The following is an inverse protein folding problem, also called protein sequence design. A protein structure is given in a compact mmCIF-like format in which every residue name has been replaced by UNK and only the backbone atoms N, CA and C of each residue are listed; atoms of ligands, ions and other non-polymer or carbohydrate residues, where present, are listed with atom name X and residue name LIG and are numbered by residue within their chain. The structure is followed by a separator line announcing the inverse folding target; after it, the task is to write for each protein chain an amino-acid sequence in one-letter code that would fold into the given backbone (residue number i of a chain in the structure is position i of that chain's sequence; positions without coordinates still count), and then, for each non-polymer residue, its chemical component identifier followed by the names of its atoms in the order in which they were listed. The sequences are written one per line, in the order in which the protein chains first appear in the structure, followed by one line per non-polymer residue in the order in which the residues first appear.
data_IF_026119335639
#
_entry.id   IF_026119335639
#
_cell.length_a   1.000
_cell.length_b   1.000
_cell.length_c   1.000
_cell.angle_alpha   90.00
_cell.angle_beta   90.00
_cell.angle_gamma   90.00
#
_symmetry.space_group_name_H-M   'P 1'
#
loop_
_entity.id
_entity.type
_entity.pdbx_description
1 polymer ?
#
# COMPACT_ATOMS: atom_id res chain seq x y z
N UNK A 1 22.85 -9.43 0.10
CA UNK A 1 21.50 -9.51 -0.61
C UNK A 1 20.77 -8.13 0.13
N UNK A 2 20.22 -7.43 -1.34
CA UNK A 2 20.18 -6.18 -0.90
C UNK A 2 18.70 -6.72 -0.57
N UNK A 3 18.37 -6.26 1.17
CA UNK A 3 17.18 -6.30 1.48
C UNK A 3 16.59 -4.87 1.67
N UNK A 4 16.23 -4.32 0.53
CA UNK A 4 15.90 -2.81 0.69
C UNK A 4 14.75 -2.87 0.60
N UNK A 5 13.72 -2.15 1.29
CA UNK A 5 12.64 -1.98 1.46
C UNK A 5 12.46 -0.47 0.13
N UNK A 6 11.22 -0.43 -0.64
CA UNK A 6 11.33 0.97 -1.55
C UNK A 6 10.21 2.26 -0.93
N UNK A 7 9.97 1.60 0.24
CA UNK A 7 8.16 2.15 0.73
C UNK A 7 7.32 2.61 -0.61
N UNK A 8 7.62 1.47 -1.46
CA UNK A 8 6.19 1.58 -2.43
C UNK A 8 4.57 1.16 -2.07
N UNK A 9 4.56 1.24 -0.70
CA UNK A 9 3.00 0.85 -0.21
C UNK A 9 2.04 -0.05 -0.49
N UNK A 10 2.83 -1.22 -1.64
CA UNK A 10 2.29 -2.51 -2.40
C UNK A 10 2.07 -2.94 -1.04
N UNK A 11 2.56 -3.31 0.06
CA UNK A 11 2.10 -4.29 0.83
C UNK A 11 0.94 -3.92 1.86
N UNK A 12 0.80 -2.65 2.18
CA UNK A 12 -0.05 -1.92 2.84
C UNK A 12 -1.67 -1.76 1.92
N UNK A 13 -1.39 -2.31 0.79
CA UNK A 13 -2.55 -2.41 0.01
C UNK A 13 -3.29 -3.68 -0.39
N UNK A 14 -2.48 -4.57 0.13
CA UNK A 14 -2.81 -6.49 0.07
C UNK A 14 -2.46 -7.14 1.17
N UNK A 15 -2.39 -6.49 2.72
CA UNK A 15 -1.85 -7.27 3.41
C UNK A 15 -2.53 -6.94 4.64
N UNK A 16 -3.16 -7.73 5.65
CA UNK A 16 -4.07 -7.64 6.93
C UNK A 16 -2.34 -7.89 7.81
N UNK A 17 -2.30 -6.67 8.50
CA UNK A 17 -0.97 -6.74 9.30
C UNK A 17 -1.23 -7.24 10.90
N UNK A 18 -1.00 -8.49 11.29
CA UNK A 18 -1.04 -8.81 12.25
C UNK A 18 -0.02 -8.35 13.67
N UNK A 19 -0.08 -7.69 14.44
CA UNK A 19 0.96 -7.36 15.57
C UNK A 19 1.50 -8.52 16.44
N UNK A 20 2.34 -8.17 16.88
CA UNK A 20 2.83 -9.13 17.66
C UNK A 20 2.34 -9.03 19.51
N UNK A 21 2.65 -9.53 20.11
CA UNK A 21 1.98 -9.14 21.40
C UNK A 21 2.50 -7.62 22.21
N UNK A 22 3.61 -7.75 22.47
CA UNK A 22 4.34 -6.45 22.57
C UNK A 22 4.02 -5.68 22.41
N UNK A 23 3.94 -5.39 20.22
CA UNK A 23 3.37 -4.48 20.01
C UNK A 23 1.99 -4.08 19.75
N UNK A 24 1.06 -5.06 20.36
CA UNK A 24 -0.33 -4.63 20.32
C UNK A 24 -0.49 -4.07 21.70
N UNK A 25 -0.05 -5.01 23.21
CA UNK A 25 0.13 -3.98 24.33
C UNK A 25 0.65 -3.03 24.27
N UNK A 26 1.65 -2.37 24.07
CA UNK A 26 2.56 -0.78 23.61
C UNK A 26 1.44 0.21 23.43
N UNK A 27 -0.02 -0.03 22.25
CA UNK A 27 -0.88 1.02 22.28
C UNK A 27 0.11 1.61 20.81
N UNK A 28 0.92 1.34 21.11
CA UNK A 28 1.60 2.35 19.31
C UNK A 28 1.00 2.32 18.06
N UNK A 29 0.39 1.57 17.91
CA UNK A 29 -0.44 1.33 16.47
C UNK A 29 -1.74 1.28 16.51
N UNK A 30 -2.94 1.93 15.72
CA UNK A 30 -4.32 1.00 15.70
C UNK A 30 -4.41 0.01 14.95
N UNK A 31 -5.56 -0.48 16.18
CA UNK A 31 -5.56 -2.09 15.22
C UNK A 31 -7.32 -1.50 15.03
N UNK A 32 -7.56 -2.92 14.88
CA UNK A 32 -9.33 -3.24 14.07
C UNK A 32 -10.03 -3.48 15.73
N UNK A 33 -10.91 -3.00 15.79
CA UNK A 33 -12.05 -3.05 16.32
C UNK A 33 -12.00 -1.97 17.56
N UNK A 34 -10.46 -0.74 17.83
CA UNK A 34 -10.06 -0.19 18.66
C UNK A 34 -10.85 0.65 19.27
N UNK A 35 -11.99 1.11 18.43
CA UNK A 35 -13.21 2.08 18.98
C UNK A 35 -14.33 1.40 20.04
N UNK A 36 -14.36 0.04 19.77
CA UNK A 36 -15.17 -0.53 20.43
C UNK A 36 -14.30 -0.95 21.90
N UNK A 37 -12.92 -0.63 22.46
CA UNK A 37 -12.19 -0.84 23.46
C UNK A 37 -10.91 -1.77 22.98
N UNK A 38 -9.69 -1.69 23.95
CA UNK A 38 -8.96 -3.16 23.69
C UNK A 38 -8.95 -4.30 24.50
N UNK A 39 -8.91 -5.74 23.78
CA UNK A 39 -9.22 -6.46 24.51
C UNK A 39 -7.70 -6.93 25.25
N UNK A 40 -7.99 -7.09 27.04
CA UNK A 40 -6.65 -7.25 27.23
C UNK A 40 -5.70 -8.28 27.33
N UNK A 41 -6.83 -9.36 27.08
CA UNK A 41 -6.25 -10.84 26.61
C UNK A 41 -6.15 -10.90 25.23
N UNK A 42 -4.24 -10.64 25.03
CA UNK A 42 -3.80 -10.96 23.50
C UNK A 42 -4.32 -12.24 22.67
N UNK A 43 -4.61 -13.38 23.34
CA UNK A 43 -4.95 -15.00 22.66
C UNK A 43 -6.36 -14.18 22.50
N UNK A 44 -7.37 -13.80 23.05
CA UNK A 44 -8.68 -13.33 22.47
C UNK A 44 -8.58 -12.38 21.47
N UNK A 45 -7.88 -11.42 21.64
CA UNK A 45 -7.37 -10.34 20.74
C UNK A 45 -7.13 -11.09 19.16
N UNK A 46 -6.49 -11.69 19.57
CA UNK A 46 -5.29 -12.31 18.00
C UNK A 46 -6.82 -13.58 17.42
N UNK A 47 -7.07 -14.11 18.21
CA UNK A 47 -8.36 -15.27 17.42
C UNK A 47 -9.43 -14.15 17.14
N UNK A 48 -9.80 -13.13 17.52
CA UNK A 48 -10.68 -12.72 16.69
C UNK A 48 -10.20 -11.28 15.73
N UNK A 49 -8.56 -11.29 15.64
CA UNK A 49 -8.33 -10.19 14.88
C UNK A 49 -8.02 -8.86 15.19
N UNK A 50 -8.60 -8.71 16.81
CA UNK A 50 -8.24 -7.41 17.23
C UNK A 50 -6.54 -6.54 17.53
N UNK A 51 -5.79 -7.45 16.93
CA UNK A 51 -4.29 -7.48 17.11
C UNK A 51 -3.88 -6.77 15.35
N UNK A 52 -5.17 -7.18 14.39
CA UNK A 52 -4.18 -6.56 13.28
C UNK A 52 -4.64 -4.64 13.25
N UNK A 53 -3.50 -4.44 11.89
CA UNK A 53 -3.28 -2.63 11.98
C UNK A 53 -4.80 -2.32 11.15
N UNK A 54 -5.32 -1.44 11.71
CA UNK A 54 -6.28 -1.17 11.33
C UNK A 54 -6.43 -0.27 10.12
N UNK A 55 -7.61 -0.74 8.68
CA UNK A 55 -8.09 -0.40 7.60
C UNK A 55 -8.68 0.56 7.68
N UNK A 56 -8.24 1.16 6.18
CA UNK A 56 -9.69 2.23 6.00
C UNK A 56 -10.34 1.61 5.28
N UNK A 57 -11.68 2.29 4.92
CA UNK A 57 -12.63 2.19 4.50
C UNK A 57 -12.61 1.11 3.05
N UNK A 58 -11.40 1.79 2.44
CA UNK A 58 -11.12 1.22 1.06
C UNK A 58 -10.06 -0.36 1.60
N UNK A 59 -9.84 -1.00 2.50
CA UNK A 59 -9.44 -2.25 2.69
C UNK A 59 -7.83 -1.54 2.57
N UNK A 60 -7.06 -0.63 2.48
CA UNK A 60 -6.33 -0.56 2.84
C UNK A 60 -5.42 -0.05 4.03
N UNK A 61 -3.79 -0.73 4.70
CA UNK A 61 -4.09 -0.42 5.89
C UNK A 61 -3.99 1.25 6.57
N UNK A 62 -4.24 1.65 7.58
CA UNK A 62 -4.31 3.07 7.32
C UNK A 62 -3.11 4.08 7.93
N UNK A 63 -2.01 3.29 7.44
CA UNK A 63 -0.90 4.04 7.62
C UNK A 63 -0.44 4.47 6.53
N UNK A 64 -1.00 3.69 5.17
CA UNK A 64 -0.70 4.30 3.40
C UNK A 64 -0.91 5.32 3.72
N UNK A 65 0.17 6.31 3.18
CA UNK A 65 -0.08 8.07 2.89
C UNK A 65 0.20 8.29 1.76
N UNK A 66 -0.90 8.60 0.00
CA UNK A 66 -0.98 8.34 -0.81
C UNK A 66 -0.10 7.19 -1.51
N UNK A 67 1.35 6.73 -2.35
CA UNK A 67 1.95 5.95 -2.36
C UNK A 67 2.83 5.26 -1.95
N UNK A 68 2.99 5.64 -0.47
CA UNK A 68 4.00 5.66 0.59
C UNK A 68 3.44 4.91 1.76
N UNK A 69 4.15 3.57 2.87
CA UNK A 69 4.05 3.71 4.10
C UNK A 69 4.70 4.96 5.07
N UNK A 70 3.86 5.50 5.21
CA UNK A 70 3.84 6.61 6.46
C UNK A 70 4.95 6.07 7.68
N UNK A 71 4.39 4.55 8.10
CA UNK A 71 5.25 4.33 9.43
C UNK A 71 6.22 3.16 9.09
N UNK A 72 6.82 3.94 8.03
CA UNK A 72 8.22 2.81 7.59
C UNK A 72 9.16 2.57 8.10
N UNK A 73 9.92 3.57 8.98
CA UNK A 73 11.06 3.49 9.98
C UNK A 73 10.59 3.06 11.12
N UNK A 74 9.08 2.42 11.61
CA UNK A 74 8.97 2.52 12.77
C UNK A 74 8.00 1.01 12.54
N UNK A 75 7.90 0.86 11.69
CA UNK A 75 6.98 -0.48 11.01
C UNK A 75 6.80 -2.04 11.96
N UNK A 76 5.63 -3.01 12.45
CA UNK A 76 5.49 -3.64 12.87
C UNK A 76 6.20 -5.17 12.63
N UNK A 77 7.19 -5.57 13.73
CA UNK A 77 7.80 -6.94 13.29
C UNK A 77 7.49 -7.60 11.95
N UNK A 78 6.56 -8.13 11.53
CA UNK A 78 6.05 -8.76 10.48
C UNK A 78 6.38 -7.90 9.17
N UNK A 79 6.06 -6.56 9.27
CA UNK A 79 6.44 -5.48 8.32
C UNK A 79 8.13 -5.43 7.93
N UNK A 80 8.60 -4.96 8.96
CA UNK A 80 10.31 -5.63 8.81
C UNK A 80 10.91 -6.79 8.38
N UNK A 81 10.23 -7.73 8.81
CA UNK A 81 10.93 -8.91 8.36
C UNK A 81 10.59 -9.50 6.66
N UNK A 82 9.90 -9.10 5.98
CA UNK A 82 9.08 -8.70 4.55
C UNK A 82 9.74 -8.20 3.79
N UNK A 83 10.72 -8.92 2.81
CA UNK A 83 10.65 -7.99 1.63
C UNK A 83 10.59 -8.76 0.80
N UNK A 84 10.16 -8.02 -0.44
CA UNK A 84 9.54 -8.04 -1.67
C UNK A 84 10.49 -9.00 -2.36
N UNK A 85 11.99 -9.13 -2.19
CA UNK A 85 12.82 -9.92 -2.82
C UNK A 85 13.15 -10.78 -2.09
N UNK A 86 12.60 -11.10 -0.81
CA UNK A 86 12.92 -13.17 0.08
C UNK A 86 13.07 -13.93 -0.63
N UNK A 87 13.98 -15.11 -0.25
CA UNK A 87 13.75 -16.39 -0.92
C UNK A 87 12.91 -17.04 0.16
N UNK A 88 12.58 -16.77 1.58
CA UNK A 88 11.92 -17.56 1.99
C UNK A 88 10.25 -17.76 1.77
N UNK A 89 10.50 -19.58 2.20
CA UNK A 89 9.21 -20.26 1.92
C UNK A 89 8.09 -19.39 2.54
N UNK A 90 7.87 -19.28 3.51
CA UNK A 90 6.83 -18.08 4.10
C UNK A 90 6.23 -17.05 3.82
N UNK A 91 7.05 -16.55 2.97
CA UNK A 91 7.33 -15.15 1.79
C UNK A 91 6.54 -15.63 0.42
N UNK A 92 6.87 -16.67 0.22
CA UNK A 92 6.15 -17.57 -1.49
C UNK A 92 5.13 -16.63 -1.84
N UNK A 93 3.99 -16.47 -1.38
CA UNK A 93 2.79 -16.25 -1.22
C UNK A 93 2.17 -14.96 -1.48
N UNK A 94 3.02 -13.90 -0.64
CA UNK A 94 3.00 -12.77 -0.77
C UNK A 94 3.61 -12.06 -1.67
N UNK A 95 4.93 -12.76 -1.99
CA UNK A 95 5.59 -11.90 -2.96
C UNK A 95 4.68 -12.09 -4.24
N UNK A 96 3.91 -13.58 -4.73
CA UNK A 96 3.02 -13.80 -6.04
C UNK A 96 2.01 -12.65 -5.81
N UNK A 97 1.57 -11.97 -4.78
CA UNK A 97 0.21 -10.84 -4.79
C UNK A 97 0.66 -10.03 -5.22
N UNK A 98 1.99 -9.75 -4.70
CA UNK A 98 3.15 -8.16 -4.79
C UNK A 98 2.48 -8.34 -6.61
N UNK A 99 3.92 -9.29 -6.84
CA UNK A 99 4.25 -9.41 -8.13
C UNK A 99 2.51 -9.46 -9.33
N UNK A 100 1.78 -9.75 -8.82
CA UNK A 100 0.46 -9.64 -9.58
C UNK A 100 0.01 -8.54 -9.65
N UNK A 101 0.01 -7.65 -8.53
CA UNK A 101 -0.77 -6.40 -8.28
C UNK A 101 0.22 -5.68 -9.27
N UNK A 102 1.66 -5.55 -9.09
CA UNK A 102 3.02 -4.56 -10.01
C UNK A 102 2.41 -4.66 -11.34
N UNK A 103 1.82 -6.25 -12.06
CA UNK A 103 1.61 -6.46 -13.36
C UNK A 103 0.19 -5.46 -13.71
N UNK A 104 -0.67 -6.02 -12.99
CA UNK A 104 -2.27 -5.09 -13.25
C UNK A 104 -2.18 -3.79 -13.07
N UNK A 105 -1.21 -3.08 -12.09
CA UNK A 105 -0.57 -1.96 -12.24
C UNK A 105 -0.52 -1.16 -13.88
N UNK A 106 0.49 -1.74 -13.90
CA UNK A 106 1.59 -1.80 -15.30
C UNK A 106 0.44 -1.85 -16.62
N UNK A 107 -0.33 -2.38 -16.31
CA UNK A 107 -1.27 -2.98 -17.50
C UNK A 107 -2.17 -1.85 -18.03
N UNK A 108 -2.21 -0.95 -16.10
CA UNK A 108 -3.29 -0.16 -16.16
C UNK A 108 -2.93 1.50 -16.39
N UNK A 109 -1.38 1.55 -16.45
CA UNK A 109 -1.00 2.98 -16.88
C UNK A 109 -0.55 2.86 -18.36
N UNK A 110 -0.47 2.00 -19.32
CA UNK A 110 0.17 1.76 -20.53
C UNK A 110 -1.34 2.12 -21.82
N UNK A 111 -2.52 1.65 -20.42
CA UNK A 111 -4.07 1.54 -21.30
C UNK A 111 -4.33 3.32 -21.10
N UNK A 112 -4.36 3.52 -19.92
CA UNK A 112 -4.08 5.80 -19.56
C UNK A 112 -3.76 6.26 -20.47
N UNK A 113 -2.14 5.75 -21.36
CA UNK A 113 -1.23 6.13 -22.63
C UNK A 113 -1.94 6.06 -23.57
N UNK A 114 -2.51 5.51 -24.09
CA UNK A 114 -3.27 4.86 -25.45
C UNK A 114 -4.46 5.70 -25.02
N UNK A 115 -5.30 6.16 -24.27
CA UNK A 115 -6.33 6.70 -23.87
C UNK A 115 -6.36 8.54 -24.01
N UNK A 116 -5.15 8.58 -24.18
CA UNK A 116 -4.71 9.88 -24.43
C UNK A 116 -4.84 10.79 -25.49
N UNK A 117 -5.43 11.65 -25.83
CA UNK A 117 -5.94 12.25 -26.63
C UNK A 117 -4.37 13.57 -27.17
N UNK A 118 -3.65 12.80 -28.44
CA UNK A 118 -2.59 13.36 -28.92
C UNK A 118 -3.01 15.17 -28.97
N UNK A 119 -2.22 16.05 -28.12
CA UNK A 119 -2.26 17.32 -28.06
C UNK A 119 -1.41 17.73 -29.53
N UNK A 120 -2.52 17.74 -30.44
CA UNK A 120 -1.54 18.42 -31.94
C UNK A 120 -1.60 19.58 -31.77
N UNK A 121 -0.43 20.02 -31.87
CA UNK A 121 0.25 21.49 -31.99
C UNK A 121 -0.80 22.26 -33.27
N UNK A 122 -1.84 22.72 -32.57
CA UNK A 122 -2.98 24.06 -33.57
C UNK A 122 -1.93 25.17 -33.60
N UNK A 123 -0.97 24.66 -34.93
CA UNK A 123 -0.48 26.10 -35.31
C UNK A 123 -1.69 27.60 -35.57
N UNK A 124 -1.46 27.55 -35.01
CA UNK A 124 -2.91 29.16 -35.20
C UNK A 124 -1.84 29.91 -36.55
N UNK A 125 -2.06 30.17 -37.40
CA UNK A 125 -1.13 31.08 -38.49
C UNK A 125 -2.67 31.93 -38.69
N UNK A 126 -1.82 33.18 -38.23
CA UNK A 126 -2.44 34.39 -38.19
C UNK A 126 -2.39 34.65 -39.28
N UNK A 127 -3.65 35.18 -40.25
CA UNK A 127 -3.65 35.87 -41.64
C UNK A 127 -4.14 37.02 -41.04
N UNK A 128 -3.61 37.79 -40.77
CA UNK A 128 -3.97 39.57 -41.31
C UNK A 128 -5.34 39.20 -42.68
N UNK A 129 -5.76 39.76 -42.33
CA UNK A 129 -6.73 40.53 -43.70
C UNK A 129 -7.17 41.91 -43.84
N UNK A 130 -6.58 42.63 -44.26
CA UNK A 130 -7.54 44.26 -44.19
C UNK A 130 -8.12 44.39 -45.53
N UNK A 131 -9.21 45.34 -45.75
CA UNK A 131 -10.19 45.73 -46.79
C UNK A 131 -11.25 45.08 -46.70
N UNK A 132 -12.80 45.92 -46.71
CA UNK A 132 -13.05 46.81 -47.13
C UNK A 132 -13.80 48.03 -45.91
#
# INVERSE_FOLDING_TARGET
MIDKCSQCGLCCRLFLVNLAEEEYRSGKYRTQFEEFGLIDDFHKAAACGANILKQKEDGNCIYLKGSKCYIHKIRPQVCREFFCTSKLKKFRKMIEQIEKKRASLEKRKNRKVLDRPTQGKIHFRFKERILW
#
